data_IF_587466440127
#
_entry.id   IF_587466440127
#
_cell.length_a   1.000
_cell.length_b   1.000
_cell.length_c   1.000
_cell.angle_alpha   90.00
_cell.angle_beta   90.00
_cell.angle_gamma   90.00
#
_symmetry.space_group_name_H-M   'P 1'
#
loop_
_entity.id
_entity.type
_entity.pdbx_description
1 polymer ?
#
# COMPACT_ATOMS: atom_id res chain seq x y z
N UNK A 1 -20.68 -36.29 -9.15
CA UNK A 1 -20.21 -35.31 -10.27
C UNK A 1 -20.03 -33.81 -10.02
N UNK A 2 -20.84 -33.72 -9.93
CA UNK A 2 -21.37 -31.88 -9.81
C UNK A 2 -20.86 -31.42 -8.56
N UNK A 3 -20.74 -31.94 -7.43
CA UNK A 3 -20.31 -31.65 -6.40
C UNK A 3 -18.94 -31.53 -5.75
N UNK A 4 -18.41 -32.48 -6.57
CA UNK A 4 -16.83 -32.32 -6.97
C UNK A 4 -16.12 -31.48 -7.49
N UNK A 5 -17.02 -31.33 -8.50
CA UNK A 5 -16.25 -29.47 -9.64
C UNK A 5 -16.47 -28.19 -8.47
N UNK A 6 -17.79 -28.23 -7.59
CA UNK A 6 -17.58 -26.95 -6.98
C UNK A 6 -16.25 -27.04 -5.72
N UNK A 7 -15.79 -28.25 -5.38
CA UNK A 7 -15.14 -28.53 -4.09
C UNK A 7 -13.74 -27.76 -4.24
N UNK A 8 -13.29 -29.06 -6.02
CA UNK A 8 -12.39 -28.17 -6.72
C UNK A 8 -11.99 -26.75 -7.61
N UNK A 9 -13.13 -26.75 -7.34
CA UNK A 9 -12.91 -24.70 -7.72
C UNK A 9 -12.81 -23.83 -6.59
N UNK A 10 -13.70 -24.42 -5.16
CA UNK A 10 -13.40 -23.89 -3.93
C UNK A 10 -11.63 -23.69 -3.29
N UNK A 11 -11.21 -24.77 -4.07
CA UNK A 11 -9.48 -25.14 -3.40
C UNK A 11 -8.66 -24.45 -4.69
N UNK A 12 -9.16 -23.69 -5.66
CA UNK A 12 -8.51 -23.05 -6.12
C UNK A 12 -8.38 -21.65 -6.60
N UNK A 13 -9.36 -20.73 -5.36
CA UNK A 13 -9.23 -19.71 -5.07
C UNK A 13 -7.40 -19.36 -4.86
N UNK A 14 -7.32 -17.75 -5.74
CA UNK A 14 -5.48 -17.68 -5.20
C UNK A 14 -5.57 -16.69 -3.87
N UNK A 15 -4.85 -17.26 -2.66
CA UNK A 15 -4.52 -16.16 -1.40
C UNK A 15 -4.65 -14.91 -2.07
N UNK A 16 -5.66 -14.18 -1.20
CA UNK A 16 -5.94 -12.94 -0.76
C UNK A 16 -4.40 -12.23 -0.50
N UNK A 17 -3.60 -12.01 -1.83
CA UNK A 17 -2.38 -11.15 -1.49
C UNK A 17 -2.61 -9.76 -0.71
N UNK A 18 -2.64 -9.38 0.51
CA UNK A 18 -2.83 -8.28 1.28
C UNK A 18 -1.61 -7.92 0.20
N UNK A 19 -2.04 -6.13 -0.28
CA UNK A 19 -1.57 -5.29 -0.99
C UNK A 19 -0.30 -5.31 -0.33
N UNK A 20 0.91 -5.20 -0.89
CA UNK A 20 2.46 -4.74 -0.18
C UNK A 20 2.23 -3.41 0.32
N UNK A 21 2.34 -3.05 1.72
CA UNK A 21 2.77 -1.72 2.12
C UNK A 21 4.15 -1.15 2.53
N UNK A 22 4.70 -0.05 2.01
CA UNK A 22 5.80 0.00 2.61
C UNK A 22 5.68 1.31 3.07
N UNK A 23 5.86 0.90 4.70
CA UNK A 23 5.53 1.70 5.86
C UNK A 23 6.83 2.95 6.05
N UNK A 24 5.96 4.25 6.48
CA UNK A 24 6.80 5.00 6.48
C UNK A 24 8.33 5.23 7.42
N UNK A 25 9.18 5.39 7.52
CA UNK A 25 10.04 6.53 8.21
C UNK A 25 10.92 7.29 6.98
N UNK A 26 11.84 7.57 8.24
CA UNK A 26 12.35 9.01 8.12
C UNK A 26 14.17 8.77 7.11
N UNK A 27 14.66 7.42 6.89
CA UNK A 27 15.57 6.65 6.17
C UNK A 27 14.79 6.05 5.11
N UNK A 28 13.27 6.07 4.57
CA UNK A 28 12.60 5.20 3.80
C UNK A 28 12.56 5.97 2.25
N UNK A 29 13.10 5.75 0.86
CA UNK A 29 13.29 6.33 -0.29
C UNK A 29 13.14 5.94 -0.99
N UNK A 30 12.12 6.20 -1.47
CA UNK A 30 11.39 5.69 -2.74
C UNK A 30 12.21 5.49 -4.25
N UNK A 31 11.98 4.65 -5.09
CA UNK A 31 12.41 4.43 -6.11
C UNK A 31 11.83 4.07 -7.09
N UNK A 32 11.94 4.23 -8.75
CA UNK A 32 11.27 3.98 -9.52
C UNK A 32 10.56 2.53 -9.58
N UNK A 33 11.25 1.48 -9.52
CA UNK A 33 11.29 0.74 -9.13
C UNK A 33 10.12 -0.10 -8.07
N UNK A 34 9.92 0.85 -7.01
CA UNK A 34 8.41 0.86 -6.07
C UNK A 34 7.59 1.09 -6.70
N UNK A 35 6.78 2.02 -7.53
CA UNK A 35 6.01 2.24 -8.47
C UNK A 35 5.89 1.13 -9.46
N UNK A 36 4.75 0.01 -8.67
CA UNK A 36 4.55 -1.33 -9.84
C UNK A 36 3.21 -0.88 -10.47
N UNK A 37 2.11 0.05 -10.24
CA UNK A 37 0.70 0.31 -10.77
C UNK A 37 0.94 0.72 -12.08
N UNK A 38 -0.42 0.20 -12.93
CA UNK A 38 -0.18 0.63 -14.17
C UNK A 38 -0.54 2.27 -14.09
N UNK A 39 0.52 2.49 -15.26
CA UNK A 39 0.18 3.79 -15.51
C UNK A 39 -0.95 4.59 -16.06
N UNK A 40 -1.54 5.26 -15.93
CA UNK A 40 -2.33 5.96 -16.82
C UNK A 40 -2.13 7.00 -17.74
N UNK A 41 -1.74 6.23 -19.03
CA UNK A 41 -1.15 7.22 -20.18
C UNK A 41 -1.69 8.66 -20.53
N UNK A 42 -3.20 8.75 -20.73
CA UNK A 42 -3.99 9.38 -20.72
C UNK A 42 -3.79 10.72 -19.65
N UNK A 43 -3.46 10.49 -18.52
CA UNK A 43 -3.07 11.28 -17.03
C UNK A 43 -2.59 12.63 -17.75
N UNK A 44 -3.23 13.76 -17.59
CA UNK A 44 -2.27 15.02 -17.43
C UNK A 44 -1.03 15.47 -16.12
N UNK A 45 -0.84 14.35 -15.68
CA UNK A 45 0.08 14.45 -14.78
C UNK A 45 1.28 13.24 -14.84
N UNK A 46 2.27 13.14 -14.35
CA UNK A 46 3.38 12.17 -14.94
C UNK A 46 3.50 10.61 -14.14
N UNK A 47 3.06 11.33 -12.65
CA UNK A 47 3.91 9.82 -11.56
C UNK A 47 1.91 10.73 -11.00
N UNK A 48 2.02 9.07 -9.87
CA UNK A 48 0.77 9.24 -8.78
C UNK A 48 1.39 8.34 -7.63
N UNK A 49 1.34 8.83 -6.25
CA UNK A 49 1.82 8.20 -5.44
C UNK A 49 0.29 8.02 -4.53
N UNK A 50 0.17 6.54 -4.24
CA UNK A 50 -0.96 5.76 -3.08
C UNK A 50 -0.30 6.15 -1.83
N UNK A 51 -0.90 6.44 -1.11
CA UNK A 51 -0.45 6.26 0.06
C UNK A 51 -1.61 6.02 0.87
N UNK A 52 -1.42 5.34 2.31
CA UNK A 52 -2.72 5.61 3.12
C UNK A 52 -2.54 5.41 4.95
N UNK A 53 -3.17 5.26 5.82
CA UNK A 53 -2.83 5.38 7.28
C UNK A 53 -3.38 3.11 7.66
N UNK A 54 -2.48 2.95 8.57
CA UNK A 54 -3.05 1.80 9.13
C UNK A 54 -3.18 2.29 11.21
N UNK A 55 -4.46 2.19 11.08
CA UNK A 55 -4.91 1.98 12.71
C UNK A 55 -5.26 0.65 13.63
N UNK A 56 -4.81 0.80 13.71
CA UNK A 56 -4.77 -0.75 15.07
C UNK A 56 -5.11 -0.34 16.42
N UNK A 57 -5.82 -1.12 17.08
CA UNK A 57 -5.91 -0.82 18.37
C UNK A 57 -6.20 -2.21 19.73
N UNK A 58 -6.05 -2.63 20.59
CA UNK A 58 -6.36 -3.35 20.98
C UNK A 58 -6.96 -2.81 22.80
N UNK A 59 -7.63 -3.50 23.73
CA UNK A 59 -8.00 -3.20 24.97
C UNK A 59 -7.88 -4.47 25.71
N UNK A 60 -7.89 -4.06 27.26
CA UNK A 60 -7.61 -5.09 28.10
C UNK A 60 -8.45 -4.60 29.11
N UNK A 61 -9.22 -5.02 30.26
CA UNK A 61 -9.61 -4.98 31.69
C UNK A 61 -9.14 -5.52 32.90
N UNK A 62 -8.15 -4.65 33.69
CA UNK A 62 -7.12 -5.76 34.74
C UNK A 62 -7.80 -4.79 35.86
N UNK A 63 -8.44 -5.21 36.81
CA UNK A 63 -8.72 -5.11 38.20
C UNK A 63 -9.70 -3.91 37.84
N UNK A 64 -10.99 -3.57 37.16
CA UNK A 64 -11.81 -2.34 36.78
C UNK A 64 -10.74 -1.44 36.16
N UNK A 65 -9.83 -1.45 35.49
CA UNK A 65 -8.65 -0.64 35.37
C UNK A 65 -8.64 -0.75 33.08
N UNK A 66 -9.05 0.25 32.39
CA UNK A 66 -8.87 -0.19 30.87
C UNK A 66 -7.88 -0.38 30.63
N UNK A 67 -6.87 -0.57 30.01
CA UNK A 67 -6.06 -0.16 29.03
C UNK A 67 -6.04 -0.64 27.89
N UNK A 68 -5.70 0.37 26.59
CA UNK A 68 -5.96 0.40 25.82
C UNK A 68 -4.15 0.74 24.33
N UNK A 69 -4.53 -0.45 23.70
CA UNK A 69 -3.04 -0.31 22.94
C UNK A 69 -3.41 0.49 21.78
N UNK A 70 -2.31 1.29 20.77
CA UNK A 70 -3.08 1.49 19.57
C UNK A 70 -1.87 2.02 18.79
N UNK A 71 -2.09 1.82 17.16
CA UNK A 71 -0.51 2.05 16.73
C UNK A 71 -1.20 3.03 15.62
N UNK A 72 -0.81 3.78 14.94
CA UNK A 72 -0.84 4.69 13.46
C UNK A 72 0.44 4.12 12.56
N UNK A 73 0.05 3.93 11.56
CA UNK A 73 1.72 3.95 10.86
C UNK A 73 0.72 4.66 9.26
N UNK A 74 2.09 5.30 8.55
CA UNK A 74 1.28 5.92 7.29
C UNK A 74 2.15 4.88 6.37
N UNK A 75 1.54 4.22 5.55
CA UNK A 75 2.32 3.83 4.03
C UNK A 75 2.15 4.24 2.76
N UNK A 76 3.13 4.00 1.98
CA UNK A 76 3.04 3.52 0.67
C UNK A 76 2.44 3.00 -0.02
N UNK A 77 1.70 2.40 -0.93
CA UNK A 77 0.92 1.19 -1.66
C UNK A 77 1.41 1.14 -3.10
N UNK A 78 2.69 0.03 -3.05
CA UNK A 78 3.48 -0.11 -4.36
C UNK A 78 2.33 -0.01 -5.82
N UNK A 79 0.94 -0.90 -6.08
CA UNK A 79 0.80 -1.23 -6.61
C UNK A 79 -0.42 -0.23 -7.17
N UNK A 80 -0.82 0.37 -6.26
CA UNK A 80 -1.58 1.52 -6.78
C UNK A 80 -0.84 2.89 -7.00
N UNK A 81 0.51 2.64 -6.95
CA UNK A 81 1.53 3.75 -7.53
C UNK A 81 2.19 3.38 -8.83
N UNK A 82 2.19 4.39 -9.47
CA UNK A 82 2.51 4.25 -10.95
C UNK A 82 3.58 5.68 -11.77
N UNK A 83 3.68 5.84 -12.53
CA UNK A 83 4.68 6.63 -13.72
C UNK A 83 4.88 6.44 -15.15
N UNK A 84 5.19 7.47 -15.72
CA UNK A 84 4.94 7.53 -17.11
C UNK A 84 6.35 7.18 -17.65
N UNK A 85 7.19 5.95 -17.64
CA UNK A 85 8.54 6.08 -17.80
C UNK A 85 9.32 6.86 -18.95
N UNK A 86 8.56 7.17 -19.72
CA UNK A 86 9.45 7.71 -20.69
C UNK A 86 9.15 9.48 -20.29
N UNK A 87 8.73 9.97 -19.05
CA UNK A 87 8.34 11.60 -18.83
C UNK A 87 8.87 11.82 -17.49
N UNK A 88 9.77 10.75 -16.60
CA UNK A 88 10.48 10.70 -15.08
C UNK A 88 11.56 11.52 -15.20
N UNK A 89 12.13 12.61 -14.21
CA UNK A 89 13.56 12.16 -13.68
C UNK A 89 13.74 12.12 -12.23
N UNK A 90 14.75 12.53 -11.69
CA UNK A 90 15.22 12.86 -9.97
C UNK A 90 14.39 13.27 -9.56
N UNK A 91 13.86 14.70 -10.25
CA UNK A 91 12.74 15.98 -9.43
C UNK A 91 11.81 15.04 -9.42
N UNK A 92 10.81 14.54 -10.14
CA UNK A 92 9.89 14.27 -10.31
C UNK A 92 9.71 13.12 -8.79
N UNK A 93 10.34 12.21 -8.74
CA UNK A 93 10.94 11.08 -8.13
C UNK A 93 11.04 11.83 -6.57
N UNK A 94 11.63 12.40 -6.31
CA UNK A 94 11.81 13.97 -5.50
C UNK A 94 10.58 14.39 -4.72
N UNK A 95 9.28 14.80 -5.83
CA UNK A 95 8.23 15.37 -5.49
C UNK A 95 7.52 13.95 -5.46
N UNK A 96 7.25 12.72 -5.77
CA UNK A 96 6.68 11.92 -5.20
C UNK A 96 7.05 11.28 -3.92
N UNK A 97 7.99 11.71 -3.49
CA UNK A 97 8.68 11.32 -2.14
C UNK A 97 7.92 11.98 -1.12
N UNK A 98 7.93 13.53 -1.59
CA UNK A 98 7.55 14.35 -0.44
C UNK A 98 5.59 14.01 -0.50
N UNK A 99 5.20 13.63 -1.32
CA UNK A 99 3.62 13.07 -0.93
C UNK A 99 4.01 11.92 -0.04
N UNK A 100 4.89 10.71 0.08
CA UNK A 100 4.71 10.03 0.95
C UNK A 100 5.28 10.55 2.68
N UNK A 101 6.07 11.40 2.57
CA UNK A 101 6.66 12.05 3.71
C UNK A 101 5.65 12.91 4.49
N UNK A 102 4.53 13.36 3.72
CA UNK A 102 3.47 14.36 3.98
C UNK A 102 2.20 13.33 4.33
N UNK A 103 1.51 12.68 3.80
CA UNK A 103 0.36 12.01 3.82
C UNK A 103 0.06 10.88 5.34
#
# INVERSE_FOLDING_TARGET
MKLLFFLLFALLQPPQLDSEKIFWNENEKLRWTDFRGNPLRTANFVASTNTGLSFQYSYSIKNGAVNVEYSVESFFNPEGSWYIPERVNAHILRHEQAHFDIS
#
